data_IF_663082293675
#
_entry.id   IF_663082293675
#
_cell.length_a   1.000
_cell.length_b   1.000
_cell.length_c   1.000
_cell.angle_alpha   90.00
_cell.angle_beta   90.00
_cell.angle_gamma   90.00
#
_symmetry.space_group_name_H-M   'P 1'
#
loop_
_entity.id
_entity.type
_entity.pdbx_description
1 polymer ?
#
# COMPACT_ATOMS: atom_id res chain seq x y z
N UNK A 1 -10.41 -20.02 4.96
CA UNK A 1 -10.21 -18.53 6.37
C UNK A 1 -10.65 -17.36 5.15
N UNK A 2 -11.02 -16.38 5.51
CA UNK A 2 -12.02 -15.10 4.53
C UNK A 2 -10.72 -14.53 4.62
N UNK A 3 -10.04 -14.87 3.18
CA UNK A 3 -8.99 -13.68 3.23
C UNK A 3 -8.99 -12.08 3.02
N UNK A 4 -10.46 -12.13 3.12
CA UNK A 4 -10.73 -10.26 3.45
C UNK A 4 -9.97 -9.61 4.66
N UNK A 5 -8.83 -9.58 4.89
CA UNK A 5 -8.68 -9.16 5.84
C UNK A 5 -7.94 -8.15 5.38
N UNK A 6 -7.87 -6.24 6.12
CA UNK A 6 -7.76 -5.38 6.03
C UNK A 6 -6.24 -4.83 5.39
N UNK A 7 -5.28 -5.29 5.56
CA UNK A 7 -4.11 -5.49 5.32
C UNK A 7 -3.79 -4.80 3.87
N UNK A 8 -4.58 -5.35 2.90
CA UNK A 8 -4.58 -4.68 1.89
C UNK A 8 -5.30 -3.55 1.61
N UNK A 9 -5.60 -2.72 2.60
CA UNK A 9 -6.38 -1.70 2.06
C UNK A 9 -6.14 0.05 2.97
N UNK A 10 -6.61 0.87 2.37
CA UNK A 10 -5.97 2.40 3.41
C UNK A 10 -6.91 2.18 4.53
N UNK A 11 -7.33 1.35 5.47
CA UNK A 11 -7.49 1.40 6.85
C UNK A 11 -6.10 0.96 7.27
N UNK A 12 -5.41 0.33 6.90
CA UNK A 12 -3.99 0.14 7.36
C UNK A 12 -3.47 0.91 7.60
N UNK A 13 -2.94 1.62 6.95
CA UNK A 13 -2.25 3.22 6.84
C UNK A 13 -2.56 4.05 7.78
N UNK A 14 -3.96 4.03 7.64
CA UNK A 14 -4.98 4.99 8.65
C UNK A 14 -4.74 4.94 10.35
N UNK A 15 -4.51 3.71 10.49
CA UNK A 15 -3.94 3.01 11.77
C UNK A 15 -2.70 3.49 11.88
N UNK A 16 -1.67 3.21 11.43
CA UNK A 16 -0.56 3.07 11.76
C UNK A 16 -0.18 4.60 11.64
N UNK A 17 -0.39 5.64 10.68
CA UNK A 17 -0.43 7.08 10.89
C UNK A 17 -0.94 7.76 12.08
N UNK A 18 -2.17 7.20 12.94
CA UNK A 18 -2.65 8.20 13.91
C UNK A 18 -1.59 7.65 15.52
N UNK A 19 -0.93 6.37 14.96
CA UNK A 19 -0.09 5.83 15.96
C UNK A 19 1.49 6.51 16.25
N UNK A 20 1.75 6.85 14.71
CA UNK A 20 2.86 7.36 14.72
C UNK A 20 2.47 8.99 14.63
N UNK A 21 1.54 9.54 14.70
CA UNK A 21 1.22 11.09 14.22
C UNK A 21 1.69 11.98 13.25
N UNK A 22 1.87 11.47 11.91
CA UNK A 22 1.92 11.77 10.88
C UNK A 22 0.65 11.96 9.59
N UNK A 23 0.57 12.61 9.07
CA UNK A 23 -0.32 12.53 8.12
C UNK A 23 -0.35 11.38 7.13
N UNK A 24 -1.40 11.70 6.48
CA UNK A 24 -1.62 10.35 4.97
C UNK A 24 -0.85 10.56 3.87
N UNK A 25 -0.78 11.93 3.78
CA UNK A 25 0.22 12.14 2.08
C UNK A 25 1.95 12.67 2.56
N UNK A 26 2.15 11.99 3.95
CA UNK A 26 3.11 12.07 4.51
C UNK A 26 4.21 10.80 4.30
N UNK A 27 3.02 9.64 4.26
CA UNK A 27 3.66 8.17 4.96
C UNK A 27 4.73 7.75 3.26
N UNK A 28 4.33 7.93 2.31
CA UNK A 28 4.96 7.57 1.08
C UNK A 28 6.32 8.00 0.66
N UNK A 29 6.52 9.44 1.27
CA UNK A 29 7.92 10.37 1.17
C UNK A 29 8.46 9.52 2.07
N UNK A 30 8.00 9.67 3.84
CA UNK A 30 8.38 8.88 4.45
C UNK A 30 8.90 7.77 4.58
N UNK A 31 8.47 6.89 4.47
CA UNK A 31 8.87 5.21 3.75
C UNK A 31 9.95 5.03 3.14
N UNK A 32 10.13 5.83 2.23
CA UNK A 32 11.24 5.88 1.05
C UNK A 32 12.76 6.81 1.93
N UNK A 33 12.66 7.08 3.16
CA UNK A 33 13.53 7.41 3.65
C UNK A 33 14.22 6.08 4.62
N UNK A 34 13.54 5.08 4.78
CA UNK A 34 14.21 4.12 6.06
C UNK A 34 15.62 3.73 5.34
N UNK A 35 16.18 3.46 6.46
CA UNK A 35 17.49 3.13 6.56
C UNK A 35 17.62 1.36 6.91
N UNK A 36 16.60 1.35 8.65
CA UNK A 36 16.66 -0.58 8.89
C UNK A 36 15.16 -0.83 8.97
N UNK A 37 14.94 -1.24 7.95
CA UNK A 37 13.55 -1.81 7.57
C UNK A 37 12.93 -2.66 8.68
N UNK A 38 11.84 -2.29 9.30
CA UNK A 38 11.11 -3.28 10.62
C UNK A 38 10.36 -4.23 9.77
N UNK A 39 10.31 -5.07 10.28
CA UNK A 39 9.92 -6.83 10.02
C UNK A 39 8.33 -6.70 10.32
N UNK A 40 7.60 -6.52 9.95
CA UNK A 40 6.09 -7.08 10.61
C UNK A 40 5.74 -8.90 10.57
N UNK A 41 5.77 -9.13 11.24
CA UNK A 41 5.04 -10.46 12.05
C UNK A 41 3.87 -11.25 11.62
N UNK A 42 2.74 -10.22 11.50
CA UNK A 42 1.18 -10.11 11.36
C UNK A 42 1.44 -9.43 9.93
N UNK A 43 0.22 -10.40 9.11
CA UNK A 43 -0.76 -9.25 8.12
C UNK A 43 -2.01 -9.20 8.37
N UNK A 44 -2.27 -8.73 9.62
CA UNK A 44 -3.66 -8.26 10.17
C UNK A 44 -3.31 -6.91 10.45
N UNK A 45 -4.55 -6.16 10.23
CA UNK A 45 -4.85 -4.50 10.94
C UNK A 45 -4.57 -4.41 12.39
N UNK A 46 -5.52 -5.52 13.03
CA UNK A 46 -5.80 -5.00 14.47
C UNK A 46 -3.87 -5.43 15.23
N UNK A 47 -3.37 -6.88 14.64
CA UNK A 47 -2.19 -6.94 15.94
C UNK A 47 -0.92 -6.04 15.13
N UNK A 48 -0.78 -5.89 13.85
CA UNK A 48 -0.29 -4.54 13.29
C UNK A 48 -0.12 -3.46 14.21
N UNK A 49 -1.36 -2.93 14.29
CA UNK A 49 -0.82 -2.00 15.52
C UNK A 49 -0.43 -2.18 16.89
N UNK A 50 -0.78 -2.89 17.61
CA UNK A 50 -0.03 -3.71 18.73
C UNK A 50 1.21 -3.95 18.44
N UNK A 51 1.81 -4.39 17.10
CA UNK A 51 2.97 -4.67 16.87
C UNK A 51 3.57 -3.26 16.57
N UNK A 52 3.49 -2.29 15.83
CA UNK A 52 4.08 -0.77 15.96
C UNK A 52 4.36 -0.52 16.60
N UNK A 53 3.41 -0.29 18.01
CA UNK A 53 3.23 -0.16 19.36
C UNK A 53 4.68 -0.19 20.05
N UNK A 54 5.12 -2.09 19.93
CA UNK A 54 6.46 -2.57 20.22
C UNK A 54 7.65 -1.52 19.96
N UNK A 55 7.57 -1.67 18.29
CA UNK A 55 8.01 -1.53 17.46
C UNK A 55 8.87 -0.18 17.72
N UNK A 56 7.95 0.73 18.38
CA UNK A 56 8.17 2.63 18.63
C UNK A 56 8.84 2.24 20.16
N UNK A 57 8.49 1.35 20.81
CA UNK A 57 8.76 1.16 22.18
C UNK A 57 10.58 0.10 22.27
N UNK A 58 10.45 -0.07 21.37
CA UNK A 58 12.04 -0.79 20.71
C UNK A 58 13.26 0.17 20.25
N UNK A 59 12.35 1.62 19.84
CA UNK A 59 12.99 2.47 19.08
C UNK A 59 13.61 2.76 17.85
N UNK A 60 12.22 2.05 17.15
CA UNK A 60 12.34 2.12 15.59
C UNK A 60 12.07 3.10 15.07
N UNK A 61 12.52 4.08 13.97
CA UNK A 61 12.53 5.31 13.43
C UNK A 61 10.37 4.95 12.64
N UNK A 62 10.18 6.10 12.69
CA UNK A 62 8.74 5.99 12.03
C UNK A 62 8.87 5.60 10.66
N UNK A 63 10.30 6.18 10.24
CA UNK A 63 10.38 5.67 8.30
C UNK A 63 10.15 4.52 8.16
N UNK A 64 11.26 3.47 9.32
CA UNK A 64 11.50 2.32 9.05
C UNK A 64 10.24 1.13 8.97
N UNK A 65 9.41 1.56 10.54
CA UNK A 65 8.08 1.03 10.22
C UNK A 65 7.10 1.42 9.10
N UNK A 66 7.26 2.42 8.67
CA UNK A 66 6.18 2.59 7.91
C UNK A 66 6.64 1.47 6.31
N UNK A 67 7.80 1.48 5.88
CA UNK A 67 8.85 0.94 5.12
C UNK A 67 8.40 -0.45 5.27
N UNK A 68 8.29 -0.80 6.77
CA UNK A 68 8.19 -2.43 7.16
C UNK A 68 6.30 -2.34 6.60
N UNK A 69 5.67 -1.87 7.18
CA UNK A 69 3.95 -1.30 6.69
C UNK A 69 3.90 -1.73 5.26
N UNK A 70 4.81 -0.83 4.52
CA UNK A 70 4.63 -1.02 3.01
C UNK A 70 4.99 -2.28 2.19
N UNK A 71 6.00 -3.24 3.15
CA UNK A 71 6.57 -4.23 2.49
C UNK A 71 5.45 -5.29 2.87
N UNK A 72 4.96 -5.41 4.12
CA UNK A 72 3.79 -6.18 4.04
C UNK A 72 2.72 -6.13 3.58
N UNK A 73 2.26 -4.74 3.05
CA UNK A 73 1.14 -4.83 1.89
C UNK A 73 1.92 -5.03 0.69
N UNK A 74 2.69 -4.77 0.27
CA UNK A 74 3.12 -5.36 -1.21
C UNK A 74 3.36 -6.96 -0.84
N UNK A 75 3.75 -7.70 -0.14
CA UNK A 75 3.73 -8.89 0.24
C UNK A 75 2.58 -9.48 -0.43
N UNK A 76 1.77 -9.08 0.36
CA UNK A 76 -0.12 -9.79 0.29
C UNK A 76 -0.56 -9.27 -1.03
N UNK A 77 0.02 -7.98 -1.81
CA UNK A 77 -0.33 -7.78 -2.78
C UNK A 77 0.06 -8.84 -3.94
N UNK A 78 1.29 -9.27 -3.79
CA UNK A 78 2.19 -10.06 -4.38
C UNK A 78 1.67 -11.45 -4.95
N UNK A 79 1.39 -11.46 -3.69
CA UNK A 79 0.74 -12.99 -2.98
C UNK A 79 -0.64 -13.12 -4.17
N UNK A 80 -1.49 -12.44 -4.12
CA UNK A 80 -2.58 -12.21 -4.68
C UNK A 80 -2.87 -11.92 -6.22
N UNK A 81 -1.48 -11.43 -7.04
CA UNK A 81 -1.44 -11.18 -8.10
C UNK A 81 -0.32 -12.17 -8.78
N UNK A 82 0.21 -12.96 -7.96
CA UNK A 82 1.01 -14.25 -8.33
C UNK A 82 -0.08 -15.77 -8.92
N UNK A 83 -1.32 -15.72 -8.30
CA UNK A 83 -2.26 -16.39 -8.65
C UNK A 83 -3.11 -16.04 -10.32
N UNK A 84 -2.44 -14.95 -10.27
CA UNK A 84 -2.89 -14.53 -11.97
C UNK A 84 -1.13 -14.57 -12.85
N UNK A 85 -2.03 -14.69 -14.15
CA UNK A 85 -0.95 -14.37 -15.31
C UNK A 85 -0.79 -13.03 -15.61
N UNK A 86 0.15 -12.66 -14.77
CA UNK A 86 0.52 -10.80 -14.71
C UNK A 86 1.53 -10.68 -15.97
N UNK A 87 0.44 -9.41 -16.16
CA UNK A 87 1.11 -8.83 -18.22
C UNK A 87 2.30 -7.83 -17.11
N UNK A 88 2.74 -7.20 -18.79
CA UNK A 88 4.14 -6.15 -18.16
C UNK A 88 3.92 -4.95 -17.74
N UNK A 89 2.09 -4.87 -17.73
CA UNK A 89 2.03 -2.93 -17.86
C UNK A 89 0.71 -3.31 -16.34
N UNK A 90 1.69 -3.24 -15.12
CA UNK A 90 1.36 -3.01 -14.40
C UNK A 90 0.52 -1.50 -13.33
N UNK A 91 -0.60 -1.25 -13.24
CA UNK A 91 -0.75 0.14 -13.10
C UNK A 91 -1.54 -0.09 -12.03
N UNK A 92 -0.83 1.06 -10.60
CA UNK A 92 -1.44 0.76 -9.56
C UNK A 92 -2.72 2.30 -9.23
N UNK A 93 -3.66 2.18 -9.37
CA UNK A 93 -4.87 3.47 -9.04
C UNK A 93 -5.46 3.47 -7.26
N UNK A 94 -6.28 3.99 -7.67
CA UNK A 94 -7.04 4.36 -6.49
C UNK A 94 -6.43 5.19 -5.13
N UNK A 95 -6.70 5.46 -4.14
CA UNK A 95 -5.68 5.93 -3.07
C UNK A 95 -4.37 5.50 -2.83
N UNK A 96 -4.40 4.11 -3.08
CA UNK A 96 -2.94 4.04 -3.07
C UNK A 96 -1.58 4.33 -4.07
N UNK A 97 -2.41 4.82 -5.28
CA UNK A 97 -1.60 5.11 -6.33
C UNK A 97 -0.60 6.65 -5.94
N UNK A 98 -1.25 7.42 -4.86
CA UNK A 98 -0.93 8.76 -4.27
C UNK A 98 0.15 7.91 -3.38
N UNK A 99 0.30 6.78 -2.79
CA UNK A 99 1.30 6.80 -1.88
C UNK A 99 2.61 6.08 -2.45
N UNK A 100 3.81 6.66 -2.82
CA UNK A 100 5.44 6.70 -3.73
C UNK A 100 5.69 5.22 -2.74
N UNK A 101 5.54 5.36 -1.55
CA UNK A 101 6.44 3.89 -1.00
C UNK A 101 5.67 2.54 -0.93
N UNK A 102 4.86 2.60 -1.59
CA UNK A 102 3.57 1.73 -1.57
C UNK A 102 3.95 1.59 -2.57
N UNK A 103 3.85 1.82 -3.93
CA UNK A 103 3.85 1.94 -5.68
C UNK A 103 5.33 1.17 -5.27
N UNK A 104 6.40 1.68 -4.91
CA UNK A 104 7.97 1.38 -4.55
C UNK A 104 8.16 0.05 -4.14
N UNK A 105 7.12 -0.81 -3.26
CA UNK A 105 7.44 -1.58 -2.65
C UNK A 105 6.42 -3.24 -3.37
N UNK A 106 5.36 -2.41 -4.03
CA UNK A 106 4.68 -2.93 -5.10
C UNK A 106 5.84 -3.89 -5.94
N UNK A 107 6.35 -3.02 -6.92
CA UNK A 107 7.32 -2.97 -7.70
C UNK A 107 8.20 -3.72 -7.27
N UNK A 108 9.10 -3.43 -6.36
CA UNK A 108 10.41 -4.11 -6.07
C UNK A 108 9.58 -5.58 -5.59
N UNK A 109 8.46 -5.95 -4.76
CA UNK A 109 8.00 -7.52 -4.95
C UNK A 109 7.55 -8.07 -6.05
N UNK A 110 7.29 -7.33 -6.91
CA UNK A 110 6.83 -8.06 -8.13
C UNK A 110 7.59 -8.24 -9.53
N UNK A 111 9.21 -7.25 -9.05
CA UNK A 111 9.90 -7.18 -10.22
C UNK A 111 9.53 -6.14 -11.35
N UNK A 112 8.65 -5.51 -10.96
CA UNK A 112 7.86 -4.84 -12.51
C UNK A 112 7.86 -3.20 -11.95
N UNK A 113 8.11 -2.45 -12.78
CA UNK A 113 8.15 -0.73 -13.25
C UNK A 113 6.68 -0.98 -13.14
N UNK A 114 6.34 -0.23 -11.42
CA UNK A 114 4.64 0.07 -11.71
C UNK A 114 4.11 1.59 -11.97
N UNK A 115 2.90 1.54 -13.00
CA UNK A 115 2.91 2.63 -13.54
C UNK A 115 1.52 3.39 -12.63
N UNK A 116 1.84 4.83 -12.71
CA UNK A 116 0.55 5.48 -11.67
C UNK A 116 0.30 6.43 -12.44
N UNK A 117 -1.08 6.89 -12.38
CA UNK A 117 -1.85 7.87 -13.37
C UNK A 117 -1.45 9.01 -12.78
N UNK A 118 -1.49 10.18 -13.56
CA UNK A 118 -1.90 11.37 -12.82
C UNK A 118 -2.50 12.01 -11.92
N UNK A 119 -3.95 11.05 -12.01
CA UNK A 119 -4.74 11.54 -11.12
C UNK A 119 -5.35 10.22 -10.40
N UNK A 120 -4.84 9.09 -9.84
CA UNK A 120 -5.07 7.10 -9.63
C UNK A 120 -6.29 7.46 -8.99
N UNK A 121 -6.87 8.57 -8.29
CA UNK A 121 -8.39 8.78 -7.66
C UNK A 121 -9.66 8.27 -8.76
N UNK A 122 -8.83 9.32 -9.42
CA UNK A 122 -10.58 9.46 -10.62
C UNK A 122 -10.31 8.34 -11.23
N UNK A 123 -9.63 7.34 -11.95
CA UNK A 123 -9.61 6.45 -12.44
C UNK A 123 -11.02 5.40 -12.63
N UNK A 124 -11.60 5.42 -11.57
CA UNK A 124 -13.12 4.34 -11.08
C UNK A 124 -13.98 5.39 -11.92
N UNK A 125 -14.21 6.78 -11.57
CA UNK A 125 -15.24 7.99 -11.80
C UNK A 125 -14.90 7.83 -13.39
N UNK A 126 -13.80 8.23 -13.66
CA UNK A 126 -13.49 7.78 -15.24
C UNK A 126 -14.32 6.69 -15.89
N UNK A 127 -13.55 5.38 -15.73
CA UNK A 127 -14.13 4.46 -16.04
C UNK A 127 -15.36 4.31 -15.97
N UNK A 128 -16.37 4.68 -14.87
CA UNK A 128 -17.71 4.87 -15.25
C UNK A 128 -18.05 5.69 -16.39
N UNK A 129 -17.83 6.80 -16.68
CA UNK A 129 -17.98 8.03 -17.77
C UNK A 129 -17.61 6.98 -19.06
N UNK A 130 -16.91 6.33 -18.92
CA UNK A 130 -16.45 5.87 -20.91
C UNK A 130 -17.67 4.65 -20.63
N UNK A 131 -17.66 3.74 -19.97
CA UNK A 131 -18.80 2.93 -19.74
C UNK A 131 -20.43 2.96 -20.35
N UNK A 132 -20.95 4.21 -19.43
CA UNK A 132 -21.86 5.31 -19.64
C UNK A 132 -22.23 5.88 -21.56
N UNK A 133 -20.87 6.47 -22.02
CA UNK A 133 -20.59 6.91 -23.40
C UNK A 133 -20.66 5.77 -24.49
N UNK A 134 -20.14 4.31 -24.01
CA UNK A 134 -20.32 3.43 -24.95
C UNK A 134 -21.60 2.68 -25.23
N UNK A 135 -22.12 3.12 -24.40
CA UNK A 135 -24.13 2.65 -23.78
C UNK A 135 -24.70 3.13 -24.43
N UNK A 136 -24.29 4.70 -24.95
CA UNK A 136 -25.37 5.65 -25.66
C UNK A 136 -23.94 6.08 -27.16
N UNK A 137 -24.64 4.72 -28.73
CA UNK A 137 -24.30 5.14 -29.95
C UNK A 137 -24.84 6.23 -30.14
#
# INVERSE_FOLDING_TARGET
>A
MSEKCATGSGRFLQVIARILHVNLDDIGPLSLESENLVEFSTNCAVFAESETISRIAEGAKAADILAGVHKAMASKVSMLVKRLKLEPDVVLTGGGGDDAGLADAIGHALKIKILVPDQPRLTAAFGAACLAAEDNP
#
